data_IF_747425603488
#
_entry.id   IF_747425603488
#
_cell.length_a   1.000
_cell.length_b   1.000
_cell.length_c   1.000
_cell.angle_alpha   90.00
_cell.angle_beta   90.00
_cell.angle_gamma   90.00
#
_symmetry.space_group_name_H-M   'P 1'
#
loop_
_entity.id
_entity.type
_entity.pdbx_description
1 polymer ?
#
# COMPACT_ATOMS: atom_id res chain seq x y z
N UNK A 1 -17.01 49.86 21.19
CA UNK A 1 -17.86 49.26 19.97
C UNK A 1 -17.46 48.46 18.79
N UNK A 2 -16.33 49.42 18.29
CA UNK A 2 -16.09 49.12 16.95
C UNK A 2 -14.75 48.15 17.09
N UNK A 3 -14.22 47.95 18.24
CA UNK A 3 -13.06 47.07 18.01
C UNK A 3 -13.81 45.78 19.19
N UNK A 4 -15.10 45.49 19.03
CA UNK A 4 -15.78 44.16 18.99
C UNK A 4 -16.29 43.74 18.38
N UNK A 5 -16.97 44.46 17.26
CA UNK A 5 -17.45 44.30 15.73
C UNK A 5 -16.24 43.76 15.22
N UNK A 6 -15.33 44.31 15.33
CA UNK A 6 -13.64 44.20 14.63
C UNK A 6 -13.11 42.52 14.56
N UNK A 7 -13.38 42.57 15.91
CA UNK A 7 -13.18 40.81 17.06
C UNK A 7 -13.65 39.94 16.22
N UNK A 8 -15.11 40.03 16.38
CA UNK A 8 -16.16 39.11 15.73
C UNK A 8 -16.05 38.74 14.36
N UNK A 9 -15.77 39.44 13.31
CA UNK A 9 -15.48 39.77 12.23
C UNK A 9 -14.10 38.29 11.77
N UNK A 10 -13.34 38.70 12.74
CA UNK A 10 -12.10 38.08 12.26
C UNK A 10 -12.36 36.92 13.03
N UNK A 11 -12.92 36.61 13.93
CA UNK A 11 -13.34 35.34 14.75
C UNK A 11 -14.17 34.37 13.51
N UNK A 12 -15.50 35.04 13.07
CA UNK A 12 -16.01 34.41 11.95
C UNK A 12 -14.86 33.85 10.80
N UNK A 13 -13.99 34.64 10.69
CA UNK A 13 -13.21 34.45 9.56
C UNK A 13 -12.35 33.04 9.55
N UNK A 14 -11.34 33.50 10.83
CA UNK A 14 -10.82 32.17 10.97
C UNK A 14 -11.85 31.21 11.13
N UNK A 15 -13.15 30.76 11.58
CA UNK A 15 -13.58 29.85 11.80
C UNK A 15 -14.06 28.74 10.82
N UNK A 16 -14.53 30.16 9.61
CA UNK A 16 -14.23 29.57 8.20
C UNK A 16 -12.98 28.71 7.18
N UNK A 17 -12.26 29.67 7.82
CA UNK A 17 -10.52 29.12 7.29
C UNK A 17 -10.60 27.41 7.99
N UNK A 18 -10.58 27.22 9.41
CA UNK A 18 -10.75 26.53 10.17
C UNK A 18 -11.94 24.97 9.35
N UNK A 19 -12.89 25.45 9.47
CA UNK A 19 -14.11 24.84 8.62
C UNK A 19 -13.00 24.00 7.16
N UNK A 20 -12.70 25.24 6.54
CA UNK A 20 -12.30 25.09 4.80
C UNK A 20 -11.11 24.01 5.01
N UNK A 21 -10.51 24.07 5.57
CA UNK A 21 -9.21 23.48 5.93
C UNK A 21 -9.84 22.31 6.44
N UNK A 22 -10.23 21.83 7.49
CA UNK A 22 -10.56 20.42 7.67
C UNK A 22 -11.61 19.87 6.20
N UNK A 23 -12.80 20.60 5.99
CA UNK A 23 -13.24 20.08 4.53
C UNK A 23 -11.92 19.86 3.31
N UNK A 24 -10.98 20.42 3.33
CA UNK A 24 -9.86 19.51 2.67
C UNK A 24 -9.25 18.56 2.87
N UNK A 25 -8.98 18.06 3.93
CA UNK A 25 -8.53 17.22 4.69
C UNK A 25 -9.30 15.98 4.87
N UNK A 26 -10.94 16.14 4.25
CA UNK A 26 -11.85 14.97 4.74
C UNK A 26 -11.89 14.50 3.02
N UNK A 27 -11.77 15.88 2.38
CA UNK A 27 -11.76 15.40 0.81
C UNK A 27 -10.72 14.91 0.30
N UNK A 28 -9.45 14.58 0.42
CA UNK A 28 -8.41 14.21 -0.01
C UNK A 28 -8.45 12.49 0.51
N UNK A 29 -9.66 12.19 1.12
CA UNK A 29 -9.57 10.82 1.24
C UNK A 29 -10.10 9.89 0.41
N UNK A 30 -10.94 10.64 -0.34
CA UNK A 30 -11.89 10.34 -1.54
C UNK A 30 -11.26 10.32 -2.90
N UNK A 31 -9.73 10.93 -2.88
CA UNK A 31 -8.85 11.19 -4.66
C UNK A 31 -8.04 9.53 -4.35
N UNK A 32 -8.76 8.78 -5.28
CA UNK A 32 -7.81 7.55 -5.68
C UNK A 32 -6.42 7.98 -6.37
N UNK A 33 -5.83 7.32 -5.34
CA UNK A 33 -3.79 7.81 -6.37
C UNK A 33 -3.94 6.12 -6.84
N UNK A 34 -3.87 5.13 -6.60
CA UNK A 34 -3.87 3.64 -6.73
C UNK A 34 -4.93 3.00 -6.36
N UNK A 35 -5.34 2.08 -7.30
CA UNK A 35 -6.63 1.14 -7.56
C UNK A 35 -6.28 0.27 -6.75
N UNK A 36 -7.31 -0.36 -5.98
CA UNK A 36 -6.59 -2.13 -5.39
C UNK A 36 -7.38 -2.76 -6.53
N UNK A 37 -6.38 -3.86 -6.98
CA UNK A 37 -6.82 -5.30 -7.87
C UNK A 37 -7.57 -6.07 -7.40
N UNK A 38 -8.54 -6.73 -7.84
CA UNK A 38 -9.46 -7.73 -7.57
C UNK A 38 -8.97 -9.15 -7.76
N UNK A 39 -8.53 -9.69 -6.63
CA UNK A 39 -7.98 -11.21 -6.84
C UNK A 39 -8.46 -12.14 -7.87
N UNK A 40 -9.70 -12.33 -7.99
CA UNK A 40 -10.46 -12.75 -9.05
C UNK A 40 -10.43 -12.48 -10.35
N UNK A 41 -9.37 -11.19 -10.74
CA UNK A 41 -9.60 -10.77 -11.76
C UNK A 41 -8.18 -11.18 -12.36
N UNK A 42 -7.07 -11.14 -11.77
CA UNK A 42 -5.39 -11.39 -11.58
C UNK A 42 -5.36 -12.54 -12.97
N UNK A 43 -5.49 -13.49 -13.57
CA UNK A 43 -5.71 -14.64 -14.35
C UNK A 43 -5.67 -14.50 -15.15
N UNK A 44 -5.70 -13.05 -15.87
CA UNK A 44 -5.86 -12.75 -17.10
C UNK A 44 -4.60 -11.83 -17.78
N UNK A 45 -3.25 -11.67 -16.76
CA UNK A 45 -1.89 -11.23 -17.36
C UNK A 45 -0.92 -11.39 -17.95
N UNK A 46 -0.29 -10.89 -18.59
CA UNK A 46 0.51 -11.09 -19.73
C UNK A 46 1.76 -12.56 -19.35
N UNK A 47 1.72 -13.24 -20.08
CA UNK A 47 2.19 -14.54 -20.32
C UNK A 47 3.56 -14.56 -20.26
N UNK A 48 4.41 -13.15 -20.09
CA UNK A 48 5.54 -13.56 -19.70
C UNK A 48 5.98 -12.55 -18.31
N UNK A 49 5.23 -12.15 -17.79
CA UNK A 49 5.87 -12.48 -16.23
C UNK A 49 5.26 -12.87 -15.17
N UNK A 50 5.84 -12.81 -14.19
CA UNK A 50 5.26 -13.97 -13.07
C UNK A 50 5.06 -13.10 -12.38
N UNK A 51 3.58 -13.63 -11.70
CA UNK A 51 3.26 -12.89 -11.35
C UNK A 51 2.86 -13.90 -9.40
N UNK A 52 3.41 -12.84 -8.17
CA UNK A 52 3.56 -13.19 -7.08
C UNK A 52 2.66 -12.64 -6.06
N UNK A 53 1.48 -13.25 -4.80
CA UNK A 53 0.63 -12.89 -4.25
C UNK A 53 1.63 -13.01 -3.14
N UNK A 54 1.77 -11.97 -2.32
CA UNK A 54 2.54 -11.75 -1.26
C UNK A 54 1.98 -10.91 0.44
N UNK A 55 2.59 -11.24 1.59
CA UNK A 55 2.23 -10.44 2.24
C UNK A 55 3.66 -9.55 3.26
N UNK A 56 3.61 -8.52 3.60
CA UNK A 56 4.78 -8.19 4.11
C UNK A 56 4.86 -8.13 6.09
N UNK A 57 5.97 -8.75 6.19
CA UNK A 57 5.50 -9.28 7.64
C UNK A 57 7.08 -8.73 8.32
N UNK A 58 7.49 -8.62 9.37
CA UNK A 58 8.59 -8.10 10.08
C UNK A 58 9.32 -9.48 10.51
N UNK A 59 10.28 -9.60 9.81
CA UNK A 59 10.96 -11.06 10.40
C UNK A 59 12.64 -10.93 10.20
N UNK A 60 13.42 -11.41 11.13
CA UNK A 60 14.33 -11.66 11.10
C UNK A 60 15.24 -12.12 9.35
N UNK A 61 14.18 -12.62 8.48
CA UNK A 61 14.82 -12.52 7.29
C UNK A 61 14.32 -11.91 6.21
N UNK A 62 14.13 -12.11 5.11
CA UNK A 62 12.79 -11.43 4.55
C UNK A 62 11.60 -10.93 4.49
N UNK A 63 11.10 -9.58 4.31
CA UNK A 63 9.99 -9.25 5.12
C UNK A 63 9.06 -9.62 4.09
N UNK A 64 9.04 -9.97 3.01
CA UNK A 64 8.44 -10.34 1.67
C UNK A 64 7.88 -12.04 2.07
N UNK A 65 6.76 -12.55 2.12
CA UNK A 65 6.12 -13.78 2.38
C UNK A 65 5.05 -14.06 0.96
N UNK A 66 5.33 -15.22 0.11
CA UNK A 66 4.71 -15.73 -0.55
C UNK A 66 3.34 -15.90 -0.27
N UNK A 67 2.06 -15.71 -0.36
CA UNK A 67 1.18 -16.48 -0.25
C UNK A 67 0.41 -17.08 -0.82
N UNK A 68 0.71 -17.30 -2.59
CA UNK A 68 0.40 -17.25 -3.75
C UNK A 68 0.93 -16.72 -5.21
N UNK A 69 0.58 -17.49 -5.56
CA UNK A 69 0.93 -17.09 -7.39
C UNK A 69 -0.11 -17.66 -8.56
N UNK A 70 0.18 -17.11 -9.88
CA UNK A 70 -0.86 -17.06 -10.83
C UNK A 70 -0.92 -18.73 -11.51
N UNK A 71 0.18 -19.32 -10.95
CA UNK A 71 0.57 -20.91 -11.43
C UNK A 71 -0.02 -22.20 -10.88
N UNK A 72 -0.43 -21.72 -9.36
CA UNK A 72 -0.55 -22.34 -8.99
C UNK A 72 0.43 -23.28 -7.57
N UNK A 73 1.79 -22.67 -8.51
CA UNK A 73 3.25 -23.59 -7.24
C UNK A 73 3.15 -23.02 -6.05
N UNK A 74 2.53 -21.82 -5.81
CA UNK A 74 2.66 -21.39 -4.65
C UNK A 74 1.07 -21.53 -3.75
N UNK A 75 1.34 -22.09 -2.46
CA UNK A 75 -0.23 -22.33 -1.90
C UNK A 75 0.40 -21.40 -0.57
N UNK A 76 -0.89 -20.83 0.08
CA UNK A 76 -0.82 -20.07 1.72
C UNK A 76 -0.87 -20.99 2.65
N UNK A 77 -0.95 -22.63 2.50
CA UNK A 77 -0.42 -23.70 3.32
C UNK A 77 1.18 -23.80 3.49
N UNK A 78 2.21 -23.32 2.70
CA UNK A 78 3.43 -23.44 2.85
C UNK A 78 3.73 -21.47 2.92
N UNK A 79 4.28 -21.28 4.07
CA UNK A 79 5.01 -19.97 4.67
C UNK A 79 6.37 -19.91 3.60
N UNK A 80 6.61 -18.91 2.42
CA UNK A 80 7.95 -18.84 1.60
C UNK A 80 8.00 -17.56 1.63
N UNK A 81 9.30 -17.49 2.49
CA UNK A 81 10.40 -16.20 2.32
C UNK A 81 10.90 -15.77 1.09
N UNK A 82 10.78 -14.63 0.76
CA UNK A 82 11.17 -14.04 -0.37
C UNK A 82 12.11 -12.55 -0.55
N UNK A 83 13.47 -13.23 -0.73
CA UNK A 83 14.70 -11.49 -0.89
C UNK A 83 13.97 -10.90 -2.32
N UNK A 84 12.87 -9.70 -1.95
CA UNK A 84 12.42 -8.98 -2.99
C UNK A 84 13.67 -7.85 -3.44
N UNK A 85 14.04 -7.73 -4.78
CA UNK A 85 14.71 -6.36 -4.99
C UNK A 85 13.56 -5.94 -5.81
N UNK A 86 13.47 -4.25 -5.54
CA UNK A 86 12.98 -3.68 -6.57
C UNK A 86 13.55 -2.57 -7.46
N UNK A 87 12.87 -2.61 -9.09
CA UNK A 87 13.31 -2.17 -10.04
C UNK A 87 13.56 -0.66 -9.73
N UNK A 88 14.05 0.10 -10.57
CA UNK A 88 14.07 1.65 -10.54
C UNK A 88 12.25 2.11 -10.55
N UNK A 89 11.77 1.59 -11.37
CA UNK A 89 10.06 1.47 -11.76
C UNK A 89 9.49 0.92 -10.73
N UNK A 90 9.89 -0.12 -10.17
CA UNK A 90 8.84 -1.15 -9.20
C UNK A 90 8.75 -0.42 -7.87
N UNK A 91 9.28 0.78 -7.49
CA UNK A 91 9.56 1.36 -6.14
C UNK A 91 8.60 0.71 -5.30
N UNK A 92 9.76 0.24 -4.59
CA UNK A 92 9.05 -0.22 -3.02
C UNK A 92 7.70 0.72 -2.36
N UNK A 93 6.78 -0.09 -1.96
CA UNK A 93 5.40 0.98 -1.11
C UNK A 93 5.87 1.62 0.04
N UNK A 94 5.64 2.48 0.36
CA UNK A 94 6.25 3.06 1.61
C UNK A 94 5.61 2.55 3.02
N UNK A 95 6.51 2.82 4.06
CA UNK A 95 6.32 2.19 5.23
C UNK A 95 4.82 2.17 5.66
N UNK A 96 3.92 3.10 5.59
CA UNK A 96 2.74 3.63 6.23
C UNK A 96 1.59 2.95 4.95
N UNK A 97 1.89 2.48 4.08
CA UNK A 97 0.88 1.36 3.16
C UNK A 97 1.46 -0.11 3.31
N UNK A 98 2.85 -0.09 3.85
CA UNK A 98 3.24 -1.63 4.25
C UNK A 98 2.45 -1.75 5.82
N UNK A 99 2.31 -0.92 6.59
CA UNK A 99 1.76 -1.10 7.82
C UNK A 99 0.53 -2.09 8.45
N UNK A 100 -0.13 -1.99 7.20
CA UNK A 100 -1.66 -2.58 6.96
C UNK A 100 -1.80 -3.64 6.58
N UNK A 101 -2.39 -4.86 7.43
CA UNK A 101 -2.10 -6.36 6.95
C UNK A 101 -3.30 -6.41 5.77
N UNK A 102 -1.96 -6.32 4.50
CA UNK A 102 -2.27 -5.96 3.04
C UNK A 102 -1.59 -6.81 2.54
N UNK A 103 -2.46 -7.57 1.79
CA UNK A 103 -1.43 -8.29 0.32
C UNK A 103 -1.20 -7.56 -0.75
N UNK A 104 -0.02 -7.86 -1.85
CA UNK A 104 0.11 -6.91 -2.28
C UNK A 104 0.31 -8.41 -3.54
N UNK A 105 0.62 -7.84 -5.05
CA UNK A 105 0.71 -8.37 -6.38
C UNK A 105 1.63 -8.31 -6.86
N UNK A 106 2.73 -8.69 -6.83
CA UNK A 106 4.34 -8.23 -7.09
C UNK A 106 4.55 -8.86 -8.57
N UNK A 107 5.07 -8.13 -9.59
CA UNK A 107 4.93 -8.48 -10.97
C UNK A 107 6.46 -8.43 -11.24
N UNK A 108 6.93 -9.36 -11.77
CA UNK A 108 8.18 -8.84 -12.16
C UNK A 108 8.82 -10.70 -12.58
N UNK A 109 10.07 -11.20 -12.26
CA UNK A 109 10.85 -12.72 -12.44
C UNK A 109 11.88 -12.66 -11.26
N UNK A 110 12.56 -13.99 -11.06
CA UNK A 110 12.92 -14.16 -10.47
C UNK A 110 14.28 -14.31 -11.03
N UNK A 111 15.02 -13.69 -10.18
CA UNK A 111 17.30 -13.78 -10.46
C UNK A 111 18.24 -14.19 -10.02
N UNK A 112 17.56 -15.43 -9.34
CA UNK A 112 18.15 -16.52 -8.72
C UNK A 112 18.27 -16.79 -6.70
N UNK A 113 18.89 -17.21 -6.36
CA UNK A 113 19.00 -17.19 -4.70
C UNK A 113 20.40 -16.21 -3.96
N UNK A 114 20.00 -15.55 -2.65
CA UNK A 114 20.47 -15.10 -1.80
C UNK A 114 20.61 -15.66 -0.62
N UNK A 115 22.08 -15.87 -0.30
CA UNK A 115 21.63 -16.12 0.99
C UNK A 115 21.97 -14.90 2.16
N UNK A 116 21.11 -14.91 3.23
CA UNK A 116 20.58 -14.26 4.22
C UNK A 116 20.43 -15.06 5.22
N UNK A 117 21.62 -14.52 6.54
CA UNK A 117 21.28 -15.46 7.60
C UNK A 117 21.83 -16.82 7.82
N UNK A 118 22.52 -17.38 6.07
CA UNK A 118 23.07 -18.82 6.81
C UNK A 118 21.98 -19.37 5.94
N UNK A 119 20.89 -19.04 5.54
CA UNK A 119 19.56 -19.63 4.43
C UNK A 119 19.55 -18.93 3.44
N UNK A 120 19.56 -19.71 2.36
CA UNK A 120 19.37 -19.67 1.01
C UNK A 120 18.13 -18.78 0.40
N UNK A 121 17.53 -17.39 0.06
CA UNK A 121 16.60 -17.13 -0.37
C UNK A 121 16.36 -17.38 -1.87
N UNK A 122 15.36 -17.42 -2.33
CA UNK A 122 14.63 -16.96 -4.17
C UNK A 122 14.73 -15.29 -3.91
N UNK A 123 15.71 -14.82 -4.90
CA UNK A 123 15.57 -13.30 -5.41
C UNK A 123 14.25 -13.13 -6.40
N UNK A 124 13.63 -12.15 -6.11
CA UNK A 124 12.70 -11.62 -7.30
C UNK A 124 12.90 -9.95 -7.69
N UNK A 125 13.26 -9.70 -8.80
CA UNK A 125 13.16 -8.33 -8.91
C UNK A 125 11.70 -7.95 -9.41
N UNK A 126 10.92 -7.14 -8.37
CA UNK A 126 9.97 -6.43 -9.07
C UNK A 126 9.79 -5.45 -9.98
N UNK A 127 9.68 -5.14 -11.11
CA UNK A 127 9.36 -4.27 -11.80
C UNK A 127 7.73 -3.41 -11.46
N UNK A 128 6.98 -3.90 -11.38
CA UNK A 128 5.49 -3.16 -10.48
C UNK A 128 5.04 -3.93 -9.57
N UNK A 129 4.32 -2.99 -8.68
CA UNK A 129 3.27 -3.99 -7.35
C UNK A 129 1.99 -3.29 -7.25
N UNK A 130 1.33 -4.10 -7.65
CA UNK A 130 -0.19 -3.45 -6.56
C UNK A 130 -0.89 -4.26 -5.37
N UNK A 131 -1.92 -4.05 -5.41
CA UNK A 131 -2.43 -3.78 -3.77
C UNK A 131 -3.83 -4.32 -3.85
N UNK A 132 -4.00 -5.99 -3.01
CA UNK A 132 -5.23 -6.59 -3.38
C UNK A 132 -6.45 -6.09 -2.62
N UNK A 133 -7.61 -5.77 -3.10
CA UNK A 133 -8.72 -5.64 -2.20
C UNK A 133 -9.19 -7.06 -0.94
N UNK A 134 -9.34 -6.11 0.14
CA UNK A 134 -9.89 -4.89 0.43
C UNK A 134 -8.49 -4.56 1.17
N UNK A 135 -8.28 -3.04 0.87
CA UNK A 135 -7.30 -2.55 1.85
C UNK A 135 -7.65 -2.53 3.26
N UNK A 136 -6.23 -2.79 4.18
CA UNK A 136 -6.25 -2.66 5.58
C UNK A 136 -5.48 -1.36 6.07
N UNK A 137 -5.84 -0.36 6.53
CA UNK A 137 -5.39 0.85 6.97
C UNK A 137 -5.15 0.69 8.76
N UNK A 138 -4.16 1.04 9.09
CA UNK A 138 -3.25 0.88 10.28
C UNK A 138 -3.85 2.15 11.27
N UNK A 139 -4.45 3.00 10.86
CA UNK A 139 -5.56 4.21 11.43
C UNK A 139 -6.78 4.42 11.53
N UNK A 140 -7.41 5.05 12.26
CA UNK A 140 -8.81 5.20 12.30
C UNK A 140 -9.69 6.02 11.14
N UNK A 141 -8.47 5.75 9.78
CA UNK A 141 -9.10 6.35 8.29
C UNK A 141 -9.99 4.65 7.79
N UNK A 142 -9.01 3.36 8.72
CA UNK A 142 -9.96 2.05 8.20
C UNK A 142 -11.01 1.98 8.66
N UNK A 143 -12.04 2.87 9.24
CA UNK A 143 -13.32 3.02 9.21
C UNK A 143 -14.08 3.95 7.97
N UNK A 144 -13.68 5.21 7.59
CA UNK A 144 -14.85 6.14 6.86
C UNK A 144 -13.71 5.95 5.37
N UNK A 145 -12.34 5.36 5.09
CA UNK A 145 -12.01 5.98 3.80
C UNK A 145 -12.26 4.72 3.11
N UNK A 146 -12.61 4.62 1.87
CA UNK A 146 -12.58 3.70 0.93
C UNK A 146 -11.56 2.41 0.81
N UNK A 147 -12.10 1.23 0.88
CA UNK A 147 -10.88 0.26 0.96
C UNK A 147 -10.40 0.01 -0.82
N UNK A 148 -11.25 0.39 -0.92
CA UNK A 148 -10.77 0.36 -3.07
C UNK A 148 -9.37 0.58 -3.77
N UNK A 149 -8.92 1.69 -3.02
CA UNK A 149 -7.81 2.34 -3.42
C UNK A 149 -6.96 3.32 -2.21
N UNK A 150 -5.82 3.23 -2.56
CA UNK A 150 -4.59 4.19 -1.90
C UNK A 150 -4.92 5.80 -2.12
N UNK A 151 -5.55 6.49 -1.74
CA UNK A 151 -5.27 7.74 -1.67
C UNK A 151 -3.50 8.72 -1.14
N UNK A 152 -3.80 10.18 -1.71
CA UNK A 152 -2.72 11.11 -1.27
C UNK A 152 -1.96 10.38 0.45
N UNK A 153 -3.24 10.62 1.23
CA UNK A 153 -2.63 10.36 2.77
C UNK A 153 -1.98 8.72 3.12
N UNK A 154 -2.27 8.07 2.21
CA UNK A 154 -1.52 6.65 2.77
C UNK A 154 0.01 6.85 2.01
N UNK A 155 0.18 7.94 1.14
CA UNK A 155 1.47 8.39 0.66
C UNK A 155 2.35 9.01 1.15
N UNK A 156 1.46 10.03 2.10
CA UNK A 156 2.27 10.80 2.92
C UNK A 156 2.30 10.70 4.25
N UNK A 157 3.42 10.63 4.65
CA UNK A 157 3.86 9.96 6.30
C UNK A 157 3.43 11.26 7.21
N UNK A 158 2.02 11.25 7.52
CA UNK A 158 1.04 11.69 8.73
C UNK A 158 0.79 11.05 9.55
#
# INVERSE_FOLDING_TARGET
>A
MYKEKHRAGIKKMITRIVIFAVFILVAGNFLPIKMSVNPNKLYKQDKNETMLICEYGQTTGPNWVIIGDSEGEFDSERIEFIDVKWSELGKEPNSSVLAGKNKYVLYGKFIGAKAIDGENYRSFEVKKWDILYPIDRFSLRSYFTPKRYLNLFDFLKI
#
